data_IF_529921621346
#
_entry.id   IF_529921621346
#
_cell.length_a   1.000
_cell.length_b   1.000
_cell.length_c   1.000
_cell.angle_alpha   90.00
_cell.angle_beta   90.00
_cell.angle_gamma   90.00
#
_symmetry.space_group_name_H-M   'P 1'
#
loop_
_entity.id
_entity.type
_entity.pdbx_description
1 polymer ?
#
# COMPACT_ATOMS: atom_id res chain seq x y z
N UNK A 1 6.72 12.59 -27.72
CA UNK A 1 8.08 13.34 -26.72
C UNK A 1 6.42 13.85 -26.36
N UNK A 2 5.28 14.06 -26.13
CA UNK A 2 4.29 14.78 -25.68
C UNK A 2 3.68 14.30 -24.55
N UNK A 3 3.99 13.19 -23.72
CA UNK A 3 4.46 12.30 -22.69
C UNK A 3 4.10 12.75 -21.51
N UNK A 4 5.31 13.34 -21.28
CA UNK A 4 5.97 14.03 -20.11
C UNK A 4 5.13 15.42 -19.85
N UNK A 5 4.62 16.04 -20.75
CA UNK A 5 3.79 17.06 -19.98
C UNK A 5 2.57 17.27 -19.71
N UNK A 6 1.82 16.22 -19.90
CA UNK A 6 0.65 15.88 -19.05
C UNK A 6 0.07 16.49 -17.78
N UNK A 7 -0.35 17.30 -17.51
CA UNK A 7 -0.64 18.14 -16.14
C UNK A 7 -0.51 17.72 -14.52
N UNK A 8 -0.58 16.19 -15.00
CA UNK A 8 -1.07 15.19 -13.79
C UNK A 8 0.91 14.67 -13.46
N UNK A 9 1.95 14.86 -14.74
CA UNK A 9 3.13 14.44 -14.57
C UNK A 9 3.93 16.28 -13.92
N UNK A 10 3.61 16.93 -14.50
CA UNK A 10 4.17 18.35 -14.16
C UNK A 10 3.90 18.49 -12.20
N UNK A 11 2.43 18.20 -12.04
CA UNK A 11 1.99 18.45 -10.48
C UNK A 11 2.76 17.06 -9.58
N UNK A 12 3.20 16.15 -10.10
CA UNK A 12 3.69 14.78 -9.29
C UNK A 12 5.18 15.41 -9.38
N UNK A 13 5.77 15.65 -10.26
CA UNK A 13 6.87 16.36 -10.18
C UNK A 13 7.18 17.50 -9.38
N UNK A 14 6.46 18.76 -9.20
CA UNK A 14 6.10 19.20 -8.24
C UNK A 14 6.01 19.19 -7.06
N UNK A 15 5.10 18.06 -6.54
CA UNK A 15 5.02 17.75 -5.38
C UNK A 15 6.55 17.17 -4.95
N UNK A 16 6.74 16.15 -5.61
CA UNK A 16 8.21 15.29 -5.35
C UNK A 16 9.51 17.00 -4.51
N UNK A 17 9.54 17.85 -5.68
CA UNK A 17 10.70 19.02 -5.79
C UNK A 17 10.19 19.59 -4.23
N UNK A 18 8.85 19.72 -3.68
CA UNK A 18 8.57 20.77 -2.59
C UNK A 18 8.79 19.86 -1.79
N UNK A 19 8.47 18.77 -1.69
CA UNK A 19 8.72 17.51 -0.24
C UNK A 19 10.07 17.28 0.12
N UNK A 20 11.03 17.13 -1.05
CA UNK A 20 12.70 17.48 -1.31
C UNK A 20 13.19 18.56 -0.58
N UNK A 21 12.75 19.71 -0.96
CA UNK A 21 13.29 20.95 -0.19
C UNK A 21 12.61 20.99 0.98
N UNK A 22 11.75 21.02 1.33
CA UNK A 22 10.71 21.14 2.83
C UNK A 22 11.67 20.35 3.30
N UNK A 23 11.94 18.78 3.18
CA UNK A 23 12.73 18.46 4.21
C UNK A 23 14.14 18.86 4.22
N UNK A 24 14.94 19.46 3.37
CA UNK A 24 16.13 19.71 3.58
C UNK A 24 16.11 21.38 4.19
N UNK A 25 14.98 22.06 4.05
CA UNK A 25 15.18 23.15 4.83
C UNK A 25 14.34 22.81 6.44
N UNK A 26 13.74 21.98 6.88
CA UNK A 26 13.75 21.52 7.81
C UNK A 26 14.82 20.64 8.79
N UNK A 27 16.04 19.74 8.11
CA UNK A 27 16.90 19.28 8.62
C UNK A 27 18.34 20.59 8.34
N UNK A 28 18.11 21.64 7.76
CA UNK A 28 19.01 22.85 8.20
C UNK A 28 19.00 23.61 9.23
N UNK A 29 17.32 24.10 9.56
CA UNK A 29 16.67 24.45 10.19
C UNK A 29 17.03 23.71 11.85
N UNK A 30 16.63 22.23 11.83
CA UNK A 30 17.07 21.67 12.97
C UNK A 30 18.53 21.48 13.10
N UNK A 31 19.59 21.53 12.40
CA UNK A 31 20.96 21.64 12.64
C UNK A 31 21.31 22.94 13.22
N UNK A 32 21.01 24.15 13.06
CA UNK A 32 21.03 25.36 13.30
C UNK A 32 20.55 25.45 14.98
N UNK A 33 19.24 24.63 15.24
CA UNK A 33 19.36 24.75 16.59
C UNK A 33 19.75 23.88 17.60
N UNK A 34 20.21 22.91 16.82
CA UNK A 34 21.59 21.80 17.17
C UNK A 34 22.90 22.53 17.68
N UNK A 35 23.45 23.42 16.65
CA UNK A 35 24.37 24.39 17.43
C UNK A 35 23.88 25.45 18.63
N UNK A 36 22.23 25.87 18.72
CA UNK A 36 22.08 26.01 19.40
C UNK A 36 22.14 25.94 20.83
N UNK A 37 22.62 24.40 20.97
CA UNK A 37 22.49 23.44 22.61
C UNK A 37 21.62 22.43 22.55
N UNK A 38 20.56 22.32 21.67
CA UNK A 38 19.96 21.25 21.55
C UNK A 38 20.28 19.81 21.14
N UNK A 39 21.01 18.57 21.71
CA UNK A 39 21.37 17.73 21.65
C UNK A 39 20.91 17.07 20.52
N UNK A 40 19.26 16.96 20.89
CA UNK A 40 18.41 15.58 20.30
C UNK A 40 18.35 16.56 18.84
N UNK A 41 18.07 17.67 18.54
CA UNK A 41 17.89 18.26 17.32
C UNK A 41 19.11 17.63 16.05
N UNK A 42 20.14 16.87 16.43
CA UNK A 42 21.11 16.24 15.49
C UNK A 42 20.88 15.45 14.90
N UNK A 43 19.67 14.46 15.77
CA UNK A 43 19.04 13.04 15.33
C UNK A 43 18.08 13.35 14.05
N UNK A 44 17.27 14.36 14.22
CA UNK A 44 16.64 15.06 13.19
C UNK A 44 16.94 16.14 12.00
N UNK A 45 17.93 16.88 12.35
CA UNK A 45 19.02 17.27 11.19
C UNK A 45 19.74 15.84 9.85
N UNK A 46 19.52 15.15 10.45
CA UNK A 46 20.28 13.65 10.22
C UNK A 46 19.41 12.95 9.01
N UNK A 47 17.91 12.85 10.11
CA UNK A 47 16.84 12.15 9.47
C UNK A 47 15.88 12.74 8.23
N UNK A 48 15.95 14.42 8.40
CA UNK A 48 15.32 14.64 7.32
C UNK A 48 15.86 14.71 6.18
N UNK A 49 17.21 15.03 6.14
CA UNK A 49 18.26 13.89 4.76
C UNK A 49 17.27 13.05 4.42
N UNK A 50 17.81 12.28 5.02
CA UNK A 50 17.34 10.37 4.77
C UNK A 50 16.18 10.59 4.44
N UNK A 51 14.82 11.19 5.00
CA UNK A 51 13.58 11.06 4.12
C UNK A 51 13.55 11.92 2.79
N UNK A 52 14.64 13.07 2.53
CA UNK A 52 14.38 13.39 1.09
C UNK A 52 15.33 12.75 0.09
N UNK A 53 16.33 12.20 0.64
CA UNK A 53 16.60 10.51 -0.06
C UNK A 53 15.59 9.86 -0.57
N UNK A 54 14.48 9.46 0.40
CA UNK A 54 13.53 8.32 0.49
C UNK A 54 12.80 8.70 -0.76
N UNK A 55 12.09 10.06 -0.80
CA UNK A 55 11.63 10.67 -1.60
C UNK A 55 11.92 10.31 -2.99
N UNK A 56 13.11 10.77 -2.89
CA UNK A 56 13.75 10.88 -3.77
C UNK A 56 14.11 9.26 -5.08
N UNK A 57 14.12 8.33 -4.17
CA UNK A 57 14.33 7.25 -4.56
C UNK A 57 12.75 6.60 -5.11
N UNK A 58 11.69 6.87 -4.33
CA UNK A 58 10.47 5.98 -4.71
C UNK A 58 10.47 7.49 -5.75
N UNK A 59 10.35 8.46 -5.95
CA UNK A 59 10.13 9.28 -7.33
C UNK A 59 11.15 8.88 -8.40
N UNK A 60 11.86 8.11 -8.59
CA UNK A 60 13.18 7.71 -9.46
C UNK A 60 12.39 6.41 -10.18
N UNK A 61 11.55 5.64 -8.65
CA UNK A 61 11.14 4.54 -9.15
C UNK A 61 10.27 4.28 -10.38
N UNK A 62 8.82 5.38 -10.13
CA UNK A 62 8.02 5.78 -10.46
C UNK A 62 8.15 5.83 -11.72
N UNK A 63 8.87 7.24 -11.85
CA UNK A 63 9.87 7.31 -13.36
C UNK A 63 10.53 6.65 -14.49
N UNK A 64 11.09 5.93 -13.54
CA UNK A 64 11.76 4.13 -13.95
C UNK A 64 10.50 3.47 -14.41
N UNK A 65 9.12 3.19 -13.96
CA UNK A 65 7.96 2.67 -13.78
C UNK A 65 7.36 3.17 -15.27
N UNK A 66 6.89 4.21 -15.14
CA UNK A 66 6.13 5.16 -16.32
C UNK A 66 6.81 4.99 -17.64
N UNK A 67 8.28 4.95 -17.34
CA UNK A 67 9.11 4.74 -18.45
C UNK A 67 9.18 3.24 -19.11
N UNK A 68 9.09 2.38 -18.39
CA UNK A 68 9.03 1.10 -18.84
C UNK A 68 7.46 0.68 -18.81
N UNK A 69 6.51 1.72 -19.17
CA UNK A 69 4.50 1.25 -19.79
C UNK A 69 3.96 0.97 -18.24
N UNK A 70 4.42 1.85 -17.26
CA UNK A 70 3.62 1.91 -15.97
C UNK A 70 3.44 0.35 -15.50
N UNK A 71 3.19 0.00 -14.16
CA UNK A 71 3.22 -0.80 -13.40
C UNK A 71 2.73 -2.00 -14.34
N UNK A 72 3.74 -2.74 -14.55
CA UNK A 72 3.14 -4.50 -14.86
C UNK A 72 2.64 -4.91 -13.95
N UNK A 73 1.34 -5.33 -13.88
CA UNK A 73 1.10 -6.52 -12.77
C UNK A 73 1.91 -7.59 -12.52
N UNK A 74 2.38 -7.66 -11.35
CA UNK A 74 3.23 -8.96 -11.02
C UNK A 74 2.31 -10.13 -11.97
N UNK A 75 3.23 -10.96 -12.57
CA UNK A 75 2.70 -11.68 -13.37
C UNK A 75 1.85 -12.76 -12.35
N UNK A 76 0.73 -13.16 -12.93
CA UNK A 76 -0.49 -13.91 -11.86
C UNK A 76 0.49 -15.16 -11.47
N UNK A 77 0.42 -15.08 -9.80
CA UNK A 77 1.70 -16.33 -9.26
C UNK A 77 1.71 -17.69 -10.27
N UNK A 78 2.49 -17.95 -10.49
CA UNK A 78 2.79 -19.11 -11.67
C UNK A 78 2.70 -19.78 -10.70
N UNK A 79 1.41 -20.95 -10.80
CA UNK A 79 1.23 -21.81 -10.54
C UNK A 79 1.98 -22.23 -9.26
N UNK A 80 1.61 -22.49 -7.88
CA UNK A 80 2.76 -22.61 -6.97
C UNK A 80 3.19 -23.96 -7.21
N UNK A 81 4.57 -24.14 -7.20
CA UNK A 81 5.13 -24.79 -7.42
C UNK A 81 4.35 -26.65 -6.44
N UNK A 82 4.30 -27.50 -7.21
CA UNK A 82 3.84 -28.72 -6.32
C UNK A 82 4.27 -28.51 -4.71
N UNK A 83 5.54 -28.54 -4.77
CA UNK A 83 6.37 -28.46 -3.40
C UNK A 83 6.61 -27.44 -2.41
N UNK A 84 5.55 -26.35 -2.78
CA UNK A 84 5.22 -24.99 -2.26
C UNK A 84 3.74 -24.94 -1.58
N UNK A 85 3.17 -26.25 -2.78
CA UNK A 85 1.67 -26.23 -2.08
C UNK A 85 1.68 -26.81 -0.52
N UNK A 86 1.45 -26.03 0.63
CA UNK A 86 1.57 -26.23 1.77
C UNK A 86 -0.60 -27.15 1.31
N UNK A 87 -0.13 -28.63 1.59
CA UNK A 87 -1.46 -29.25 1.69
C UNK A 87 -1.69 -28.87 3.80
N UNK A 88 -2.91 -28.11 3.24
CA UNK A 88 -3.77 -28.11 4.83
C UNK A 88 -4.06 -29.24 5.30
N UNK A 89 -3.38 -29.74 6.35
CA UNK A 89 -4.26 -31.02 6.83
C UNK A 89 -5.76 -31.09 7.12
N UNK A 90 -6.44 -31.36 6.51
CA UNK A 90 -8.00 -31.17 6.79
C UNK A 90 -8.12 -31.85 8.22
N UNK A 91 -8.27 -31.20 9.17
CA UNK A 91 -8.52 -31.71 10.70
C UNK A 91 -9.95 -32.21 10.67
N UNK A 92 -10.23 -33.17 11.09
CA UNK A 92 -11.82 -33.83 11.30
C UNK A 92 -12.37 -33.07 11.50
N UNK A 93 -13.20 -32.13 11.23
CA UNK A 93 -14.36 -30.99 11.53
C UNK A 93 -15.35 -31.83 12.27
N UNK A 94 -15.48 -31.51 13.90
CA UNK A 94 -16.06 -31.98 14.29
C UNK A 94 -16.97 -30.99 14.23
N UNK A 95 -18.11 -31.42 14.11
CA UNK A 95 -19.55 -30.31 13.33
C UNK A 95 -20.09 -29.45 14.82
N UNK A 96 -19.43 -28.00 15.37
CA UNK A 96 -19.68 -27.78 16.35
C UNK A 96 -21.30 -26.87 16.10
N UNK A 97 -22.25 -26.30 16.95
CA UNK A 97 -23.45 -25.50 16.65
C UNK A 97 -22.61 -24.47 16.12
N UNK A 98 -21.45 -23.64 16.42
CA UNK A 98 -20.67 -22.73 16.02
C UNK A 98 -20.70 -22.81 14.65
N UNK A 99 -20.30 -24.02 14.06
CA UNK A 99 -20.16 -23.99 12.54
C UNK A 99 -21.35 -24.07 11.76
N UNK A 100 -22.41 -24.60 12.51
CA UNK A 100 -23.81 -24.39 11.67
C UNK A 100 -23.76 -23.29 11.49
N UNK A 101 -24.11 -22.51 12.42
CA UNK A 101 -24.79 -21.34 12.14
C UNK A 101 -23.72 -20.11 11.58
N UNK A 102 -22.38 -20.33 11.74
CA UNK A 102 -21.32 -19.51 10.53
C UNK A 102 -21.58 -20.18 9.15
N UNK A 103 -22.01 -21.54 8.65
CA UNK A 103 -22.49 -22.00 7.60
C UNK A 103 -23.79 -21.22 6.86
N UNK A 104 -24.77 -21.24 8.09
CA UNK A 104 -26.47 -20.68 7.32
C UNK A 104 -26.00 -18.98 7.63
N UNK A 105 -24.88 -18.24 8.27
CA UNK A 105 -24.47 -17.30 8.05
C UNK A 105 -23.53 -16.43 6.48
N UNK A 106 -22.83 -17.48 6.08
CA UNK A 106 -22.19 -17.45 4.77
C UNK A 106 -22.98 -17.90 4.00
N UNK A 107 -24.15 -18.28 3.97
CA UNK A 107 -24.96 -18.52 2.41
C UNK A 107 -25.71 -17.73 2.38
N UNK A 108 -26.19 -16.94 3.42
CA UNK A 108 -26.87 -15.76 3.31
C UNK A 108 -26.28 -14.82 3.12
N UNK A 109 -25.00 -14.19 3.53
CA UNK A 109 -23.83 -13.66 2.58
C UNK A 109 -23.62 -13.88 1.05
N UNK A 110 -23.80 -15.00 0.69
CA UNK A 110 -23.71 -15.66 -0.66
C UNK A 110 -24.94 -15.22 -1.14
N UNK A 111 -25.70 -15.61 -0.82
CA UNK A 111 -27.19 -15.34 -1.35
C UNK A 111 -27.46 -13.48 -1.44
N UNK A 112 -27.22 -12.53 -0.92
CA UNK A 112 -27.39 -11.51 -0.56
C UNK A 112 -26.54 -11.19 -1.76
N UNK A 113 -25.29 -11.21 -1.57
CA UNK A 113 -24.14 -10.92 -2.92
C UNK A 113 -24.98 -11.07 -4.14
N UNK A 114 -25.92 -12.05 -4.69
CA UNK A 114 -26.16 -12.73 -5.80
C UNK A 114 -27.78 -11.81 -5.88
N UNK A 115 -28.19 -10.96 -4.90
CA UNK A 115 -29.51 -10.49 -4.57
C UNK A 115 -29.45 -8.87 -3.96
N UNK A 116 -28.51 -8.03 -4.72
CA UNK A 116 -28.36 -6.52 -4.66
C UNK A 116 -29.71 -5.95 -4.19
N UNK A 117 -30.54 -6.21 -3.88
CA UNK A 117 -32.17 -5.19 -3.68
C UNK A 117 -32.62 -6.64 -2.33
N UNK A 118 -32.83 -7.14 -2.08
CA UNK A 118 -33.43 -8.39 -1.29
C UNK A 118 -32.90 -7.69 0.16
N UNK A 119 -34.26 -7.77 1.15
CA UNK A 119 -34.62 -7.44 2.37
C UNK A 119 -34.20 -8.82 2.98
N UNK A 120 -33.41 -8.68 4.60
CA UNK A 120 -33.40 -9.95 5.41
C UNK A 120 -34.38 -11.16 5.29
N UNK A 121 -35.56 -10.46 4.97
CA UNK A 121 -36.88 -11.65 5.12
C UNK A 121 -37.02 -12.14 4.02
N UNK A 122 -36.12 -11.67 2.83
CA UNK A 122 -36.84 -12.22 1.09
C UNK A 122 -35.55 -13.78 1.18
N UNK A 123 -34.69 -14.12 2.55
CA UNK A 123 -33.96 -15.22 2.56
C UNK A 123 -34.59 -16.55 2.59
N UNK A 124 -34.64 -17.38 1.76
CA UNK A 124 -35.20 -18.64 1.87
C UNK A 124 -34.62 -19.71 2.95
N UNK A 125 -33.68 -19.39 3.97
CA UNK A 125 -32.98 -20.37 4.60
C UNK A 125 -33.04 -19.75 5.94
#
# INVERSE_FOLDING_TARGET
MRRYLTPRWLLRHAIAVVLVAGCLALGWWQLDRARGGNALSYGYAVEWPVFALFVVFVWSREVRAERRGGYAPPPPPASVPEDLRIEVPVRPTVESAEDAETRAYNDYLAWLATHPGAKPGDYPG
#
